data_IF_426695569467
#
_entry.id   IF_426695569467
#
_cell.length_a   1.000
_cell.length_b   1.000
_cell.length_c   1.000
_cell.angle_alpha   90.00
_cell.angle_beta   90.00
_cell.angle_gamma   90.00
#
_symmetry.space_group_name_H-M   'P 1'
#
loop_
_entity.id
_entity.type
_entity.pdbx_description
1 polymer ?
#
# COMPACT_ATOMS: atom_id res chain seq x y z
N UNK A 1 -7.01 19.09 14.47
CA UNK A 1 -8.07 19.37 13.42
C UNK A 1 -7.97 18.65 12.48
N UNK A 2 -8.37 17.78 11.40
CA UNK A 2 -8.48 16.77 11.24
C UNK A 2 -7.32 16.53 9.82
N UNK A 3 -7.02 17.93 9.18
CA UNK A 3 -5.70 17.87 8.75
C UNK A 3 -4.30 17.66 9.58
N UNK A 4 -4.51 17.77 10.90
CA UNK A 4 -3.33 17.93 12.07
C UNK A 4 -3.09 15.84 11.73
N UNK A 5 -4.16 15.14 11.59
CA UNK A 5 -4.07 13.78 11.88
C UNK A 5 -3.86 13.25 10.67
N UNK A 6 -4.12 13.57 9.36
CA UNK A 6 -4.45 13.19 8.05
C UNK A 6 -2.86 12.32 7.32
N UNK A 7 -2.60 11.39 7.56
CA UNK A 7 -1.35 10.69 6.94
C UNK A 7 -1.27 11.41 5.40
N UNK A 8 0.11 10.97 5.09
CA UNK A 8 0.33 10.93 3.51
C UNK A 8 -0.69 10.16 2.68
N UNK A 9 -0.71 9.04 2.97
CA UNK A 9 -1.26 8.04 2.05
C UNK A 9 -2.96 8.30 2.35
N UNK A 10 -3.66 8.87 3.20
CA UNK A 10 -4.94 9.10 3.21
C UNK A 10 -5.34 10.65 1.88
N UNK A 11 -4.47 11.57 2.23
CA UNK A 11 -3.99 12.58 1.26
C UNK A 11 -3.79 12.19 -0.04
N UNK A 12 -2.76 11.37 -0.70
CA UNK A 12 -2.28 10.64 -1.62
C UNK A 12 -4.03 9.64 -2.58
N UNK A 13 -4.12 9.16 -1.18
CA UNK A 13 -5.52 8.58 -1.98
C UNK A 13 -6.84 9.30 -2.12
N UNK A 14 -6.97 10.86 -1.39
CA UNK A 14 -8.05 11.46 -2.18
C UNK A 14 -7.45 12.03 -2.93
N UNK A 15 -6.36 12.44 -2.71
CA UNK A 15 -5.82 13.17 -4.44
C UNK A 15 -5.84 12.45 -6.17
N UNK A 16 -5.83 11.13 -5.86
CA UNK A 16 -5.48 10.65 -6.58
C UNK A 16 -6.11 9.43 -7.14
N UNK A 17 -7.46 9.46 -6.24
CA UNK A 17 -8.48 8.74 -6.60
C UNK A 17 -9.35 8.62 -7.92
N UNK A 18 -9.37 10.13 -8.30
CA UNK A 18 -10.05 10.45 -9.65
C UNK A 18 -9.20 10.01 -10.90
N UNK A 19 -8.01 10.46 -10.38
CA UNK A 19 -7.27 10.34 -11.88
C UNK A 19 -6.72 9.14 -12.10
N UNK A 20 -6.67 8.16 -11.45
CA UNK A 20 -6.20 6.66 -11.85
C UNK A 20 -7.19 6.24 -12.34
N UNK A 21 -6.78 5.61 -13.51
CA UNK A 21 -7.83 4.83 -14.56
C UNK A 21 -8.46 3.48 -14.18
N UNK A 22 -7.35 2.77 -13.10
CA UNK A 22 -8.10 1.73 -12.67
C UNK A 22 -8.77 1.54 -11.15
N UNK A 23 -9.30 2.82 -11.10
CA UNK A 23 -9.21 2.95 -9.61
C UNK A 23 -10.86 1.94 -8.85
N UNK A 24 -10.14 1.05 -9.48
CA UNK A 24 -10.90 -0.28 -8.55
C UNK A 24 -10.76 0.02 -6.68
N UNK A 25 -11.90 1.24 -6.09
CA UNK A 25 -11.52 1.56 -5.20
C UNK A 25 -10.91 0.94 -3.92
N UNK A 26 -11.79 -0.16 -3.91
CA UNK A 26 -10.89 -1.34 -3.20
C UNK A 26 -9.76 -2.36 -3.34
N UNK A 27 -8.87 -1.54 -4.32
CA UNK A 27 -7.68 -2.43 -4.39
C UNK A 27 -6.30 -2.49 -3.64
N UNK A 28 -6.65 -3.67 -2.87
CA UNK A 28 -5.59 -3.96 -1.50
C UNK A 28 -3.65 -3.49 -1.60
N UNK A 29 -3.47 -4.03 -2.97
CA UNK A 29 -2.52 -3.78 -3.81
C UNK A 29 -1.72 -2.58 -3.68
N UNK A 30 -3.29 -1.83 -4.17
CA UNK A 30 -2.59 -0.26 -4.95
C UNK A 30 -2.53 0.15 -3.59
N UNK A 31 -3.05 0.23 -2.86
CA UNK A 31 -3.18 0.93 -1.06
C UNK A 31 -1.54 0.32 -0.70
N UNK A 32 -1.49 -1.21 -0.49
CA UNK A 32 -0.27 -1.54 -0.50
C UNK A 32 1.29 -0.66 -1.00
N UNK A 33 1.79 -0.70 -2.02
CA UNK A 33 2.51 0.10 -2.64
C UNK A 33 2.45 1.23 -2.57
N UNK A 34 1.12 2.23 -2.77
CA UNK A 34 1.34 3.62 -2.52
C UNK A 34 2.05 3.83 -0.50
N UNK A 35 1.40 3.00 -0.19
CA UNK A 35 1.88 3.14 1.97
C UNK A 35 3.16 2.64 1.94
N UNK A 36 3.70 2.32 0.97
CA UNK A 36 5.08 1.62 1.36
C UNK A 36 5.87 2.43 0.56
N UNK A 37 5.82 3.38 -0.44
CA UNK A 37 6.49 4.48 -1.07
C UNK A 37 6.31 5.74 -0.46
N UNK A 38 4.68 6.00 0.52
CA UNK A 38 4.66 6.98 0.84
C UNK A 38 5.54 7.06 2.70
N UNK A 39 6.23 6.38 2.95
CA UNK A 39 6.82 5.84 4.55
C UNK A 39 7.86 7.34 4.58
N UNK A 40 8.79 7.37 3.24
CA UNK A 40 10.41 8.00 3.03
C UNK A 40 9.64 9.09 2.14
N UNK A 41 8.65 9.62 1.61
CA UNK A 41 8.73 10.29 0.28
C UNK A 41 7.53 10.83 0.13
N UNK A 42 7.67 12.54 -0.46
CA UNK A 42 6.64 12.86 -0.19
C UNK A 42 5.17 12.58 -1.28
N UNK A 43 4.16 13.18 -1.46
CA UNK A 43 3.16 12.39 -2.20
C UNK A 43 3.60 12.60 -3.37
N UNK A 44 3.93 14.27 -3.74
CA UNK A 44 3.92 14.71 -5.44
C UNK A 44 5.82 14.02 -6.08
N UNK A 45 6.27 13.13 -5.14
CA UNK A 45 7.51 12.66 -5.94
C UNK A 45 6.50 11.29 -5.85
N UNK A 46 5.99 10.44 -5.14
CA UNK A 46 5.68 8.97 -5.40
C UNK A 46 4.53 8.94 -6.41
N UNK A 47 3.78 9.83 -7.02
CA UNK A 47 3.13 9.80 -7.97
C UNK A 47 3.71 9.13 -9.11
N UNK A 48 4.94 10.02 -9.30
CA UNK A 48 5.20 9.26 -11.10
C UNK A 48 6.04 7.34 -10.93
N UNK A 49 6.28 7.45 -9.69
CA UNK A 49 7.08 6.25 -9.57
C UNK A 49 5.82 5.35 -9.09
N UNK A 50 4.59 5.46 -8.53
CA UNK A 50 3.71 4.60 -8.51
C UNK A 50 3.08 4.23 -9.65
N UNK A 51 2.66 5.64 -10.21
CA UNK A 51 1.82 5.12 -11.71
C UNK A 51 2.72 4.58 -12.91
N UNK A 52 4.45 4.44 -12.74
CA UNK A 52 5.09 3.53 -13.13
C UNK A 52 5.16 2.39 -12.75
N UNK A 53 5.23 1.93 -11.34
CA UNK A 53 5.39 0.74 -10.88
C UNK A 53 4.34 -0.18 -11.01
N UNK A 54 2.73 0.07 -10.90
CA UNK A 54 1.56 -0.23 -10.72
C UNK A 54 1.75 -0.58 -12.64
N UNK A 55 1.94 -0.50 -13.47
CA UNK A 55 1.91 0.04 -15.30
C UNK A 55 2.85 -1.48 -15.42
N UNK A 56 4.10 -1.17 -14.64
CA UNK A 56 4.83 -2.65 -14.98
C UNK A 56 4.35 -3.68 -14.18
N UNK A 57 4.11 -3.57 -12.87
CA UNK A 57 3.75 -5.04 -11.97
C UNK A 57 2.40 -4.65 -11.65
N UNK A 58 1.19 -4.77 -12.35
CA UNK A 58 -0.02 -4.13 -11.93
C UNK A 58 -0.52 -5.53 -10.99
N UNK A 59 -0.06 -6.08 -10.17
CA UNK A 59 -0.75 -6.81 -9.57
C UNK A 59 0.80 -8.37 -8.34
N UNK A 60 -0.31 -8.64 -7.75
CA UNK A 60 0.68 -9.73 -6.51
C UNK A 60 1.74 -11.07 -7.75
N UNK A 61 1.11 -11.27 -8.55
CA UNK A 61 2.13 -11.87 -8.99
C UNK A 61 2.79 -11.18 -10.01
N UNK A 62 2.68 -10.38 -10.49
CA UNK A 62 3.63 -9.60 -11.28
C UNK A 62 4.85 -9.61 -10.33
N UNK A 63 4.26 -8.73 -9.45
CA UNK A 63 5.71 -8.52 -8.45
C UNK A 63 6.56 -9.47 -7.98
N UNK A 64 5.32 -10.47 -7.49
CA UNK A 64 6.69 -11.99 -6.91
C UNK A 64 7.56 -12.36 -7.90
N UNK A 65 7.18 -12.53 -9.24
CA UNK A 65 7.84 -13.06 -10.06
C UNK A 65 9.07 -11.82 -10.36
N UNK A 66 9.14 -11.15 -10.69
CA UNK A 66 9.91 -9.83 -11.11
C UNK A 66 11.13 -10.10 -10.79
N UNK A 67 12.23 -10.04 -12.14
CA UNK A 67 13.45 -9.84 -11.66
C UNK A 67 13.85 -9.01 -10.76
N UNK A 68 14.95 -9.10 -9.57
CA UNK A 68 15.29 -8.07 -9.14
C UNK A 68 15.93 -6.94 -9.62
N UNK A 69 16.71 -7.04 -10.43
CA UNK A 69 17.34 -6.11 -11.34
C UNK A 69 16.08 -4.85 -11.66
N UNK A 70 14.94 -5.80 -12.39
CA UNK A 70 14.13 -4.79 -13.15
C UNK A 70 13.02 -4.10 -11.79
N UNK A 71 13.21 -4.94 -10.35
CA UNK A 71 12.47 -3.82 -9.64
C UNK A 71 13.37 -3.27 -8.57
N UNK A 72 14.93 -3.47 -8.95
CA UNK A 72 15.49 -2.24 -8.03
C UNK A 72 14.97 -0.74 -8.84
N UNK A 73 15.45 -0.85 -10.13
CA UNK A 73 15.00 -0.23 -11.34
C UNK A 73 13.88 0.66 -10.88
N UNK A 74 12.98 0.44 -11.02
CA UNK A 74 11.37 0.49 -10.58
C UNK A 74 11.37 1.51 -9.36
N UNK A 75 12.19 1.30 -8.11
CA UNK A 75 12.54 1.61 -7.28
C UNK A 75 13.87 2.64 -6.91
N UNK A 76 14.33 2.97 -8.27
CA UNK A 76 15.65 4.20 -7.99
C UNK A 76 15.20 5.25 -8.14
N UNK A 77 15.55 5.90 -7.12
CA UNK A 77 15.52 7.07 -6.80
C UNK A 77 14.04 7.29 -5.22
N UNK A 78 14.11 6.24 -5.20
CA UNK A 78 13.14 6.29 -3.70
C UNK A 78 13.80 6.29 -2.53
N UNK A 79 15.44 5.36 -2.59
CA UNK A 79 15.90 4.51 -1.61
C UNK A 79 15.24 3.94 -0.64
N UNK A 80 16.33 3.14 0.37
CA UNK A 80 15.66 2.15 1.52
C UNK A 80 14.90 0.92 0.48
N UNK A 81 16.10 0.52 -0.57
CA UNK A 81 15.70 -0.75 -1.36
C UNK A 81 15.31 -2.33 -0.46
N UNK A 82 15.42 -2.22 0.70
CA UNK A 82 14.95 -3.08 1.57
C UNK A 82 13.72 -3.35 1.60
N UNK A 83 13.13 -1.82 1.48
CA UNK A 83 11.51 -1.99 1.30
C UNK A 83 10.81 -2.48 -0.07
N UNK A 84 11.50 -2.27 -0.71
CA UNK A 84 10.69 -3.11 -2.17
C UNK A 84 11.06 -4.51 -2.12
N UNK A 85 12.51 -5.08 -1.74
CA UNK A 85 12.78 -6.30 -1.33
C UNK A 85 12.13 -7.42 -0.51
N UNK A 86 11.20 -6.67 0.46
CA UNK A 86 10.85 -7.20 1.95
C UNK A 86 9.38 -7.23 1.11
N UNK A 87 8.40 -6.45 0.05
CA UNK A 87 7.73 -6.20 -0.40
C UNK A 87 7.27 -7.37 -1.38
N UNK A 88 8.15 -7.63 -2.25
CA UNK A 88 8.56 -8.56 -3.47
C UNK A 88 8.53 -10.14 -2.47
N UNK A 89 8.91 -10.20 -1.42
CA UNK A 89 9.15 -11.50 -0.27
C UNK A 89 7.77 -11.26 0.35
N UNK A 90 7.52 -10.33 0.80
CA UNK A 90 5.27 -10.79 1.19
C UNK A 90 4.88 -10.96 -0.24
N UNK A 91 5.13 -10.38 -1.01
CA UNK A 91 3.96 -10.88 -2.66
C UNK A 91 4.36 -12.32 -3.00
N UNK A 92 5.53 -12.85 -2.49
CA UNK A 92 5.76 -14.15 -3.09
C UNK A 92 4.58 -14.97 -1.69
N UNK A 93 4.56 -14.42 -0.73
CA UNK A 93 4.20 -15.12 0.56
C UNK A 93 2.26 -15.28 -0.08
N UNK A 94 2.01 -13.69 -0.64
CA UNK A 94 0.88 -14.07 -0.70
C UNK A 94 0.08 -14.70 -1.69
N UNK A 95 1.09 -14.75 -2.99
CA UNK A 95 1.13 -15.67 -4.23
C UNK A 95 0.85 -16.67 -4.21
N UNK A 96 1.65 -17.59 -3.00
CA UNK A 96 1.57 -18.97 -2.84
C UNK A 96 0.47 -19.37 -1.43
N UNK A 97 0.12 -18.61 -0.57
CA UNK A 97 -0.92 -18.52 0.17
C UNK A 97 -1.88 -18.02 0.50
N UNK A 98 -2.14 -17.44 -0.58
CA UNK A 98 -3.93 -16.42 -0.48
C UNK A 98 -4.16 -16.47 -1.77
N UNK A 99 -3.42 -16.94 -2.62
CA UNK A 99 -3.78 -17.25 -3.89
C UNK A 99 -3.99 -15.90 -5.03
N UNK A 100 -2.67 -15.12 -4.61
CA UNK A 100 -2.18 -14.16 -5.22
C UNK A 100 -2.96 -12.81 -4.77
N UNK A 101 -3.74 -12.80 -3.55
CA UNK A 101 -4.66 -11.87 -3.41
C UNK A 101 -4.02 -11.56 -1.47
N UNK A 102 -3.87 -10.35 -1.40
CA UNK A 102 -3.75 -9.35 0.14
C UNK A 102 -4.73 -10.05 1.03
N UNK A 103 -4.95 -10.56 2.48
CA UNK A 103 -5.79 -11.34 2.90
C UNK A 103 -6.31 -9.78 3.53
N UNK A 104 -8.30 -10.42 4.03
CA UNK A 104 -9.14 -9.66 4.36
C UNK A 104 -9.06 -9.96 5.71
N UNK A 105 -7.22 -9.94 6.47
CA UNK A 105 -7.80 -10.04 7.72
C UNK A 105 -6.21 -9.09 8.51
N UNK A 106 -6.42 -8.27 9.73
CA UNK A 106 -5.59 -7.52 9.47
C UNK A 106 -4.80 -8.48 10.38
N UNK A 107 -4.81 -9.52 11.54
CA UNK A 107 -3.56 -10.23 11.51
C UNK A 107 -2.40 -10.66 10.98
N UNK A 108 -3.49 -11.68 9.62
CA UNK A 108 -2.95 -11.63 8.52
C UNK A 108 -2.04 -11.21 7.83
N UNK A 109 -2.25 -9.66 7.78
CA UNK A 109 -1.73 -8.82 7.00
C UNK A 109 -0.50 -8.07 8.18
N UNK A 110 -0.19 -8.17 9.54
CA UNK A 110 0.70 -8.05 10.35
C UNK A 110 1.67 -9.22 9.77
N UNK A 111 1.42 -10.47 9.61
CA UNK A 111 1.91 -11.81 9.63
C UNK A 111 3.25 -11.45 8.31
N UNK A 112 2.88 -10.52 7.43
CA UNK A 112 3.62 -10.25 6.19
C UNK A 112 4.61 -9.23 6.11
N UNK A 113 5.56 -10.53 5.19
CA UNK A 113 7.11 -9.22 5.55
C UNK A 113 7.47 -7.80 5.39
N UNK A 114 7.54 -6.92 5.79
CA UNK A 114 7.77 -5.60 5.94
C UNK A 114 6.42 -4.77 5.88
N UNK A 115 4.84 -5.37 6.92
CA UNK A 115 3.92 -4.61 6.65
C UNK A 115 3.75 -4.66 8.44
N UNK A 116 4.26 -3.06 8.62
CA UNK A 116 3.58 -3.32 10.21
C UNK A 116 2.22 -2.31 10.35
N UNK A 117 2.04 -2.52 11.69
CA UNK A 117 0.63 -1.59 12.48
C UNK A 117 0.20 -0.83 11.25
N UNK A 118 0.65 0.43 10.63
CA UNK A 118 0.23 1.14 10.13
C UNK A 118 -0.25 0.82 8.96
N UNK A 119 0.61 0.10 7.93
CA UNK A 119 0.53 -0.70 7.00
C UNK A 119 -0.96 -1.40 6.95
N UNK A 120 -0.77 -2.52 8.06
CA UNK A 120 -1.80 -3.24 8.06
C UNK A 120 -3.16 -3.02 7.91
N UNK A 121 -3.23 -1.64 8.62
CA UNK A 121 -4.40 -0.76 9.03
C UNK A 121 -5.00 -0.52 7.87
N UNK A 122 -4.05 0.13 7.12
CA UNK A 122 -4.37 1.15 6.09
C UNK A 122 -4.83 0.24 4.79
N UNK A 123 -4.33 -0.99 4.70
CA UNK A 123 -5.05 -1.72 3.54
C UNK A 123 -6.04 -2.23 4.19
N UNK A 124 -6.36 -3.09 5.62
CA UNK A 124 -7.32 -3.14 5.93
C UNK A 124 -8.76 -2.51 5.86
N UNK A 125 -8.21 -1.16 6.15
CA UNK A 125 -9.50 -0.22 6.47
C UNK A 125 -10.01 0.35 5.35
N UNK A 126 -8.64 1.12 4.00
CA UNK A 126 -8.93 1.75 2.88
C UNK A 126 -9.85 0.73 1.90
N UNK A 127 -8.78 -0.75 1.76
CA UNK A 127 -9.24 -1.72 0.47
C UNK A 127 -10.12 -2.35 1.19
N UNK A 128 -10.38 -2.75 1.83
CA UNK A 128 -11.56 -4.02 2.45
C UNK A 128 -12.39 -3.35 3.37
N UNK A 129 -12.36 -2.09 3.89
CA UNK A 129 -13.48 -1.23 4.78
C UNK A 129 -13.86 -2.19 6.49
N UNK A 130 -12.67 -2.80 6.85
CA UNK A 130 -12.57 -3.53 8.10
C UNK A 130 -12.13 -2.43 9.35
N UNK A 131 -13.01 -2.58 9.99
CA UNK A 131 -12.55 -2.07 11.28
C UNK A 131 -11.32 -2.98 12.42
N UNK A 132 -10.43 -2.27 12.08
CA UNK A 132 -9.22 -2.71 12.75
C UNK A 132 -9.27 -2.23 14.45
N UNK A 133 -8.29 -3.17 15.20
CA UNK A 133 -8.19 -2.57 16.54
C UNK A 133 -7.58 -1.49 16.60
N UNK A 134 -7.52 -0.69 17.41
CA UNK A 134 -7.49 0.67 17.73
C UNK A 134 -5.73 0.66 18.36
N UNK A 135 -5.13 0.43 16.90
CA UNK A 135 -3.44 0.66 17.89
C UNK A 135 -3.37 1.45 17.83
N UNK A 136 -3.30 2.70 17.19
CA UNK A 136 -3.20 4.18 16.59
C UNK A 136 -4.92 4.85 16.48
N UNK A 137 -5.48 5.29 17.38
CA UNK A 137 -6.46 6.27 17.46
C UNK A 137 -6.47 6.80 16.15
N UNK A 138 -5.14 8.04 15.66
CA UNK A 138 -5.74 8.71 15.10
C UNK A 138 -5.60 8.09 13.35
N UNK A 139 -4.72 6.77 13.22
CA UNK A 139 -4.77 6.51 12.64
C UNK A 139 -6.60 5.89 11.50
N UNK A 140 -6.80 5.63 13.09
CA UNK A 140 -7.82 4.77 12.30
C UNK A 140 -9.13 5.38 12.34
N UNK A 141 -9.34 6.74 12.81
CA UNK A 141 -9.70 8.29 13.10
C UNK A 141 -9.58 8.64 11.70
N UNK A 142 -8.23 9.04 10.85
CA UNK A 142 -8.88 9.57 9.44
C UNK A 142 -9.01 8.25 8.49
N UNK A 143 -8.50 7.44 8.75
CA UNK A 143 -9.49 6.37 7.83
C UNK A 143 -10.72 6.22 7.53
N UNK A 144 -10.93 6.30 8.78
CA UNK A 144 -12.74 6.00 8.77
C UNK A 144 -13.71 7.25 8.31
N UNK A 145 -12.79 8.18 8.45
CA UNK A 145 -13.13 10.02 7.33
C UNK A 145 -13.63 9.27 6.43
N UNK A 146 -12.30 9.08 5.38
CA UNK A 146 -12.29 8.76 4.22
C UNK A 146 -13.15 7.26 3.88
N UNK A 147 -12.84 6.66 4.46
CA UNK A 147 -14.22 5.60 4.35
C UNK A 147 -15.80 5.77 4.18
N UNK A 148 -15.89 6.81 4.94
CA UNK A 148 -17.80 7.08 5.20
C UNK A 148 -17.45 8.32 4.33
N UNK A 149 -16.82 9.04 3.46
CA UNK A 149 -16.81 10.02 2.49
C UNK A 149 -16.67 9.66 0.93
#
# INVERSE_FOLDING_TARGET
>A
MLEEIVSPLVEWYRENKRILPWRDKNNAYYTWVSEIMLQQTRVEAVKPYFQRFITELPDIEALAECPEEKLLKLWEGLGYYNRVRNMQEAARTVKNEYNGRLPEDYQALLSLKGIGSYTAGAIASIAYGIAVPAVDGNVLRVISIITES
#
